data_IF_263030148554
#
_entry.id   IF_263030148554
#
_cell.length_a   1.000
_cell.length_b   1.000
_cell.length_c   1.000
_cell.angle_alpha   90.00
_cell.angle_beta   90.00
_cell.angle_gamma   90.00
#
_symmetry.space_group_name_H-M   'P 1'
#
loop_
_entity.id
_entity.type
_entity.pdbx_description
1 polymer ?
#
# COMPACT_ATOMS: atom_id res chain seq x y z
N UNK A 1 -32.43 14.52 -57.17
CA UNK A 1 -33.07 13.91 -56.16
C UNK A 1 -31.76 13.37 -55.34
N UNK A 2 -30.96 14.51 -54.38
CA UNK A 2 -30.07 13.81 -53.92
C UNK A 2 -30.34 13.96 -52.38
N UNK A 3 -30.34 12.60 -51.95
CA UNK A 3 -30.01 12.16 -50.15
C UNK A 3 -28.66 12.53 -49.74
N UNK A 4 -29.19 13.50 -48.76
CA UNK A 4 -28.09 13.89 -47.70
C UNK A 4 -28.39 12.92 -46.29
N UNK A 5 -26.95 12.13 -46.47
CA UNK A 5 -26.71 11.20 -44.81
C UNK A 5 -26.42 12.29 -44.36
N UNK A 6 -27.24 12.40 -43.06
CA UNK A 6 -26.65 12.71 -41.68
C UNK A 6 -25.69 12.07 -40.86
N UNK A 7 -24.70 12.39 -40.87
CA UNK A 7 -23.33 11.20 -39.99
C UNK A 7 -23.36 11.53 -39.32
N UNK A 8 -24.16 10.67 -38.14
CA UNK A 8 -23.96 10.81 -36.89
C UNK A 8 -22.79 10.10 -36.11
N UNK A 9 -22.18 11.50 -35.04
CA UNK A 9 -20.84 11.13 -34.07
C UNK A 9 -21.27 10.48 -33.73
N UNK A 10 -20.14 9.61 -33.57
CA UNK A 10 -19.63 8.64 -33.06
C UNK A 10 -19.22 9.47 -31.18
N UNK A 11 -19.51 8.47 -30.21
CA UNK A 11 -19.15 9.33 -28.58
C UNK A 11 -17.53 8.94 -28.72
N UNK A 12 -16.79 9.91 -28.91
CA UNK A 12 -15.54 9.62 -29.04
C UNK A 12 -15.18 8.57 -27.82
N UNK A 13 -13.41 8.06 -27.39
CA UNK A 13 -13.31 6.99 -26.28
C UNK A 13 -13.23 8.01 -25.22
N UNK A 14 -14.27 7.68 -24.44
CA UNK A 14 -13.86 8.38 -22.66
C UNK A 14 -12.73 8.30 -22.28
N UNK A 15 -11.79 9.19 -22.14
CA UNK A 15 -10.31 9.07 -21.59
C UNK A 15 -10.83 8.41 -20.29
N UNK A 16 -9.61 7.23 -20.52
CA UNK A 16 -9.80 6.24 -19.37
C UNK A 16 -9.35 7.47 -18.59
N UNK A 17 -10.42 7.74 -17.05
CA UNK A 17 -10.00 8.90 -16.07
C UNK A 17 -7.98 8.54 -15.87
N UNK A 18 -7.22 9.29 -16.10
CA UNK A 18 -5.96 9.54 -15.17
C UNK A 18 -5.93 9.38 -13.95
N UNK A 19 -6.03 7.81 -13.41
CA UNK A 19 -6.46 7.75 -11.90
C UNK A 19 -4.60 7.95 -11.81
N UNK A 20 -4.43 9.71 -11.30
CA UNK A 20 -3.13 9.76 -10.79
C UNK A 20 -2.72 8.79 -9.53
N UNK A 21 -1.66 7.47 -9.54
CA UNK A 21 -1.93 6.69 -8.23
C UNK A 21 -0.67 7.67 -7.63
N UNK A 22 -0.86 8.02 -6.42
CA UNK A 22 0.34 8.67 -5.46
C UNK A 22 0.84 7.18 -4.68
N UNK A 23 2.06 7.30 -4.70
CA UNK A 23 2.94 6.52 -4.07
C UNK A 23 3.61 7.04 -3.06
N UNK A 24 3.45 6.42 -1.66
CA UNK A 24 4.28 6.84 -0.29
C UNK A 24 5.16 5.70 -0.18
N UNK A 25 6.25 5.89 -0.30
CA UNK A 25 7.87 5.34 -0.31
C UNK A 25 8.64 5.31 1.22
N UNK A 26 8.64 4.10 1.83
CA UNK A 26 8.95 4.20 3.15
C UNK A 26 10.57 3.54 2.75
N UNK A 27 11.47 4.21 2.60
CA UNK A 27 12.87 3.61 1.85
C UNK A 27 13.56 2.75 3.63
N UNK A 28 14.75 2.24 3.15
CA UNK A 28 15.38 1.34 4.18
C UNK A 28 16.44 2.39 5.70
N UNK A 29 16.56 3.45 4.73
CA UNK A 29 17.45 4.64 5.53
C UNK A 29 16.17 5.45 6.43
N UNK A 30 15.16 5.02 6.44
CA UNK A 30 14.21 5.64 7.70
C UNK A 30 14.08 7.14 6.70
N UNK A 31 14.04 7.05 5.31
CA UNK A 31 13.39 8.46 4.74
C UNK A 31 11.55 8.35 4.11
N UNK A 32 11.03 8.70 4.19
CA UNK A 32 9.73 8.73 3.57
C UNK A 32 9.46 9.70 2.37
N UNK A 33 8.99 9.14 1.19
CA UNK A 33 9.34 10.61 0.18
C UNK A 33 6.81 9.91 -0.55
N UNK A 34 6.81 11.07 -1.16
CA UNK A 34 5.66 10.70 -1.40
C UNK A 34 5.82 11.18 -2.74
N UNK A 35 5.35 10.48 -4.10
CA UNK A 35 5.48 10.74 -5.57
C UNK A 35 4.17 11.26 -5.89
N UNK A 36 3.85 12.24 -6.40
CA UNK A 36 2.48 12.53 -6.74
C UNK A 36 1.73 13.04 -5.61
N UNK A 37 0.18 13.17 -6.29
CA UNK A 37 -0.57 13.51 -4.92
C UNK A 37 -1.80 13.05 -4.31
N UNK A 38 -2.33 12.20 -3.47
CA UNK A 38 -3.01 11.48 -3.19
C UNK A 38 -4.23 12.30 -3.39
N UNK A 39 -4.99 11.41 -3.93
CA UNK A 39 -6.60 12.22 -4.06
C UNK A 39 -7.87 11.19 -3.66
N UNK A 40 -8.82 11.66 -3.04
CA UNK A 40 -10.02 11.23 -2.65
C UNK A 40 -10.75 10.08 -4.31
N UNK A 41 -10.90 9.42 -3.73
CA UNK A 41 -11.65 8.45 -4.68
C UNK A 41 -10.25 7.61 -5.82
N UNK A 42 -9.37 8.20 -5.42
CA UNK A 42 -8.18 7.61 -6.11
C UNK A 42 -7.28 5.87 -5.08
N UNK A 43 -6.46 5.72 -6.11
CA UNK A 43 -5.59 5.15 -5.73
C UNK A 43 -4.33 5.54 -4.88
N UNK A 44 -4.17 4.78 -3.87
CA UNK A 44 -2.42 5.28 -3.20
C UNK A 44 -1.92 3.93 -3.27
N UNK A 45 -0.86 4.01 -3.36
CA UNK A 45 0.01 2.21 -3.14
C UNK A 45 1.34 2.93 -2.11
N UNK A 46 1.43 1.85 -1.20
CA UNK A 46 2.56 2.07 -0.02
C UNK A 46 3.40 0.95 -0.34
N UNK A 47 5.29 1.66 -1.00
CA UNK A 47 5.63 0.79 -1.14
C UNK A 47 6.58 0.56 0.18
N UNK A 48 7.20 0.18 0.62
CA UNK A 48 8.26 -0.52 1.79
C UNK A 48 9.09 -1.14 1.69
N UNK A 49 10.38 -0.78 2.17
CA UNK A 49 11.42 -1.48 1.98
C UNK A 49 11.90 -2.14 3.76
N UNK A 50 11.45 -3.82 3.59
CA UNK A 50 10.98 -4.87 4.29
C UNK A 50 12.65 -4.60 5.57
N UNK A 51 13.64 -4.11 4.65
CA UNK A 51 15.04 -3.36 5.36
C UNK A 51 14.82 -2.39 6.34
N UNK A 52 13.81 -1.50 6.83
CA UNK A 52 13.77 -0.80 8.12
C UNK A 52 12.86 -1.48 9.04
N UNK A 53 12.46 -2.66 8.90
CA UNK A 53 12.20 -3.58 10.04
C UNK A 53 12.54 -4.83 9.71
N UNK A 54 13.79 -4.88 10.39
CA UNK A 54 14.03 -6.42 10.55
C UNK A 54 13.98 -7.37 11.75
N UNK A 55 13.80 -6.65 12.62
CA UNK A 55 13.94 -7.22 14.27
C UNK A 55 12.54 -8.39 14.08
N UNK A 56 12.58 -9.64 14.31
CA UNK A 56 11.65 -10.47 14.32
C UNK A 56 11.68 -11.19 13.29
N UNK A 57 12.10 -10.71 12.27
CA UNK A 57 12.57 -11.81 10.95
C UNK A 57 12.92 -13.06 11.06
N UNK A 58 11.95 -14.38 11.18
CA UNK A 58 12.54 -15.55 11.64
C UNK A 58 12.37 -16.56 10.40
N UNK A 59 13.76 -18.01 10.50
CA UNK A 59 12.99 -18.88 9.88
C UNK A 59 12.81 -20.01 10.54
N UNK A 60 12.24 -20.90 9.83
CA UNK A 60 11.53 -22.09 11.04
C UNK A 60 11.39 -23.46 10.17
N UNK A 61 12.64 -24.27 10.03
CA UNK A 61 12.69 -25.30 9.49
C UNK A 61 12.58 -25.26 7.96
N UNK A 62 13.29 -23.83 7.30
CA UNK A 62 13.76 -23.47 5.90
C UNK A 62 12.40 -22.57 5.63
N UNK A 63 11.37 -22.60 6.25
CA UNK A 63 10.41 -21.72 5.71
C UNK A 63 10.68 -20.32 6.72
N UNK A 64 10.50 -19.42 5.55
CA UNK A 64 10.16 -18.12 6.70
C UNK A 64 8.67 -17.73 7.16
N UNK A 65 8.70 -17.60 8.24
CA UNK A 65 7.42 -17.56 9.59
C UNK A 65 6.94 -15.65 9.65
N UNK A 66 8.05 -15.08 9.27
CA UNK A 66 7.49 -13.45 9.77
C UNK A 66 6.83 -13.04 8.20
N UNK A 67 5.65 -11.88 8.58
CA UNK A 67 5.34 -10.95 7.29
C UNK A 67 5.74 -9.45 7.63
N UNK A 68 5.12 -8.38 7.26
CA UNK A 68 5.17 -6.61 7.55
C UNK A 68 4.03 -6.96 7.28
N UNK A 69 2.78 -6.04 7.82
CA UNK A 69 1.73 -5.59 7.88
C UNK A 69 1.89 -4.26 7.62
N UNK A 70 1.43 -3.69 6.69
CA UNK A 70 0.69 -2.13 6.83
C UNK A 70 -0.51 -2.14 7.38
N UNK A 71 -0.46 -0.92 8.33
CA UNK A 71 -2.14 -0.54 8.43
C UNK A 71 -2.29 0.88 8.46
N UNK A 72 -3.23 1.47 7.35
CA UNK A 72 -3.63 2.39 6.68
C UNK A 72 -5.23 2.76 7.09
N UNK A 73 -4.70 3.88 7.89
CA UNK A 73 -6.32 4.79 8.54
C UNK A 73 -6.36 6.33 8.22
N UNK A 74 -7.79 5.86 7.20
CA UNK A 74 -8.46 7.26 6.72
C UNK A 74 -9.11 8.11 7.52
N UNK A 75 -9.09 9.39 7.44
CA UNK A 75 -9.42 10.40 8.53
C UNK A 75 -10.39 11.45 7.73
N UNK A 76 -10.78 11.63 8.11
CA UNK A 76 -11.91 11.55 9.51
C UNK A 76 -12.56 10.75 9.42
N UNK A 77 -13.24 9.67 8.62
CA UNK A 77 -14.58 8.53 8.69
C UNK A 77 -13.30 7.81 9.59
N UNK A 78 -12.01 7.72 9.62
CA UNK A 78 -11.81 6.03 10.57
C UNK A 78 -11.50 4.97 9.30
N UNK A 79 -11.93 4.94 8.51
CA UNK A 79 -11.32 3.35 7.72
C UNK A 79 -10.05 2.89 7.92
N UNK A 80 -10.05 2.02 8.20
CA UNK A 80 -9.21 1.23 7.98
C UNK A 80 -8.80 0.06 6.94
N UNK A 81 -7.27 0.16 6.35
CA UNK A 81 -7.16 -0.94 5.24
C UNK A 81 -5.86 -1.71 5.68
N UNK A 82 -6.02 -2.89 5.82
CA UNK A 82 -4.34 -3.44 6.42
C UNK A 82 -4.29 -4.75 5.57
N UNK A 83 -2.98 -4.82 5.30
CA UNK A 83 -1.78 -5.78 4.39
C UNK A 83 -0.64 -5.83 4.27
N UNK A 84 -0.18 -7.20 3.88
CA UNK A 84 1.09 -7.23 3.52
C UNK A 84 1.63 -6.33 2.87
N UNK A 85 2.75 -5.81 2.86
CA UNK A 85 3.53 -5.01 1.97
C UNK A 85 4.88 -5.98 1.36
N UNK A 86 4.56 -7.54 1.53
CA UNK A 86 5.49 -7.94 0.76
C UNK A 86 4.88 -9.11 -0.35
N UNK A 87 5.58 -9.80 -0.97
CA UNK A 87 5.05 -10.92 -1.36
C UNK A 87 5.88 -12.43 -1.25
N UNK A 88 5.03 -13.03 -1.03
CA UNK A 88 6.31 -14.62 -0.43
C UNK A 88 6.41 -15.17 -1.80
N UNK A 89 7.86 -15.90 -1.71
CA UNK A 89 8.21 -16.67 -2.65
C UNK A 89 8.57 -17.96 -2.11
N UNK A 90 7.31 -18.90 -3.08
CA UNK A 90 6.93 -20.17 -2.55
C UNK A 90 7.60 -21.00 -3.25
N UNK A 91 8.00 -22.20 -2.60
CA UNK A 91 8.04 -23.78 -3.39
C UNK A 91 7.49 -24.89 -2.22
N UNK A 92 7.21 -25.78 -2.86
CA UNK A 92 6.59 -26.55 -2.39
C UNK A 92 5.39 -26.15 -1.42
N UNK A 93 4.98 -25.38 -1.19
CA UNK A 93 4.34 -24.66 -0.04
C UNK A 93 4.93 -23.93 0.82
N UNK A 94 5.78 -23.89 1.50
CA UNK A 94 7.19 -23.32 1.66
C UNK A 94 7.78 -21.59 1.40
N UNK A 95 7.31 -20.81 2.07
CA UNK A 95 7.90 -19.60 2.13
C UNK A 95 9.53 -19.37 1.98
N UNK A 96 10.16 -19.42 1.57
CA UNK A 96 11.57 -19.31 1.70
C UNK A 96 12.00 -18.04 1.07
N UNK A 97 11.93 -16.96 1.03
CA UNK A 97 11.85 -15.50 0.82
C UNK A 97 10.98 -14.57 0.80
N UNK A 98 10.83 -13.77 0.71
CA UNK A 98 10.08 -12.18 0.51
C UNK A 98 10.97 -11.30 -0.33
N UNK A 99 10.08 -10.62 -1.01
CA UNK A 99 10.41 -9.41 -2.25
C UNK A 99 9.15 -8.42 -1.42
N UNK A 100 9.98 -7.20 -1.78
CA UNK A 100 8.87 -5.71 -1.22
C UNK A 100 7.98 -5.71 -2.45
N UNK A 101 6.40 -5.31 -2.09
CA UNK A 101 5.11 -5.69 -2.94
C UNK A 101 4.40 -4.30 -2.33
N UNK A 102 4.26 -3.34 -3.23
CA UNK A 102 3.32 -2.34 -3.00
C UNK A 102 2.19 -3.03 -2.68
N UNK A 103 1.20 -2.29 -1.32
CA UNK A 103 0.43 -2.37 -1.04
C UNK A 103 -0.66 -1.38 -1.44
N UNK A 104 -1.99 -1.78 -2.62
CA UNK A 104 -2.56 -0.58 -2.78
C UNK A 104 -3.82 -0.57 -2.43
N UNK A 105 -4.36 0.66 -1.83
CA UNK A 105 -5.42 1.24 -1.07
C UNK A 105 -6.80 2.22 -1.90
N UNK A 106 -7.59 1.67 -1.99
CA UNK A 106 -8.61 3.10 -2.25
C UNK A 106 -8.36 4.18 -1.48
N UNK A 107 -8.64 5.52 -1.24
CA UNK A 107 -8.60 6.22 -0.93
C UNK A 107 -10.11 6.59 -0.75
N UNK A 108 -10.57 6.93 0.53
CA UNK A 108 -12.18 7.38 0.69
C UNK A 108 -12.16 8.83 0.26
N UNK A 109 -13.93 8.71 -0.15
CA UNK A 109 -13.82 10.01 -1.09
C UNK A 109 -14.00 10.90 0.17
N UNK A 110 -14.00 11.32 1.25
CA UNK A 110 -14.23 12.09 2.30
C UNK A 110 -12.64 12.05 3.46
N UNK A 111 -11.86 11.38 2.71
CA UNK A 111 -10.54 11.60 3.16
C UNK A 111 -9.87 12.59 3.16
N UNK A 112 -9.08 13.36 4.33
CA UNK A 112 -8.28 14.28 4.05
C UNK A 112 -6.96 14.39 4.61
N UNK A 113 -7.15 13.46 5.42
CA UNK A 113 -5.75 12.74 6.35
C UNK A 113 -5.25 11.12 6.06
N UNK A 114 -4.18 10.74 5.55
CA UNK A 114 -4.09 9.58 5.91
C UNK A 114 -2.92 9.14 7.44
N UNK A 115 -3.14 8.16 7.90
CA UNK A 115 -2.26 7.66 8.72
C UNK A 115 -1.96 6.24 8.83
N UNK A 116 -0.30 5.97 8.77
CA UNK A 116 0.03 4.76 8.56
C UNK A 116 1.13 4.22 9.54
N UNK A 117 1.38 2.73 9.67
CA UNK A 117 1.82 2.17 10.70
C UNK A 117 2.77 0.83 9.88
N UNK A 118 3.53 -0.04 10.56
CA UNK A 118 3.56 -0.96 10.29
C UNK A 118 4.05 -1.92 11.31
N UNK A 119 4.01 -3.29 11.37
CA UNK A 119 4.29 -4.59 12.68
C UNK A 119 4.63 -5.70 11.63
N UNK A 120 5.52 -6.47 12.25
CA UNK A 120 5.68 -7.59 11.90
C UNK A 120 5.56 -8.50 12.94
N UNK A 121 5.61 -9.11 13.16
CA UNK A 121 5.36 -10.51 14.14
C UNK A 121 5.86 -11.56 13.77
N UNK A 122 6.20 -12.89 14.84
CA UNK A 122 5.85 -14.66 14.76
C UNK A 122 5.48 -14.81 15.97
N UNK A 123 4.48 -15.98 15.55
CA UNK A 123 4.50 -16.80 16.69
C UNK A 123 4.98 -18.34 16.62
N UNK A 124 5.80 -18.79 17.19
CA UNK A 124 6.09 -20.02 17.47
C UNK A 124 5.82 -20.87 19.08
N UNK A 125 7.01 -21.62 19.69
CA UNK A 125 6.88 -21.57 20.88
C UNK A 125 7.44 -20.35 21.68
N UNK A 126 7.75 -19.20 20.88
CA UNK A 126 8.52 -18.39 21.83
C UNK A 126 7.64 -17.10 20.90
N UNK A 127 7.14 -15.62 21.04
CA UNK A 127 6.58 -14.47 20.53
C UNK A 127 7.65 -13.86 20.33
N UNK A 128 7.65 -12.61 19.06
CA UNK A 128 8.20 -11.63 19.02
C UNK A 128 7.55 -10.73 18.09
N UNK A 129 7.10 -9.46 18.54
CA UNK A 129 6.45 -8.59 17.85
C UNK A 129 7.44 -7.24 17.43
N UNK A 130 7.32 -6.46 16.57
CA UNK A 130 8.12 -5.02 16.12
C UNK A 130 7.74 -4.53 15.54
N UNK A 131 7.66 -2.91 15.61
CA UNK A 131 6.73 -1.61 14.89
C UNK A 131 7.58 -0.59 14.43
N UNK A 132 7.38 -0.61 13.28
CA UNK A 132 7.52 0.41 12.52
C UNK A 132 6.39 1.50 12.54
N UNK A 133 6.43 2.80 13.67
CA UNK A 133 5.22 3.34 14.07
C UNK A 133 5.65 4.68 14.23
N UNK A 134 6.90 5.24 13.41
CA UNK A 134 7.56 6.38 13.72
C UNK A 134 7.82 7.00 15.71
N UNK A 135 8.13 5.85 16.28
CA UNK A 135 7.95 5.88 17.37
C UNK A 135 6.78 6.12 18.64
N UNK A 136 5.55 5.79 17.95
CA UNK A 136 3.73 5.38 18.30
C UNK A 136 3.26 6.58 17.69
N UNK A 137 3.74 7.77 17.07
CA UNK A 137 3.27 8.63 15.69
C UNK A 137 2.44 8.81 15.26
N UNK A 138 2.68 7.21 14.91
CA UNK A 138 2.69 7.10 13.11
C UNK A 138 3.00 7.98 11.98
N UNK A 139 2.75 7.54 10.90
CA UNK A 139 3.21 8.25 9.84
C UNK A 139 1.72 8.86 8.66
N UNK A 140 2.14 10.48 9.07
CA UNK A 140 0.83 11.10 8.76
C UNK A 140 1.53 12.19 7.39
N UNK A 141 0.11 11.69 5.95
CA UNK A 141 0.38 12.02 4.95
C UNK A 141 -0.92 13.28 4.79
N UNK A 142 -0.98 14.34 3.96
CA UNK A 142 -2.64 15.00 3.39
C UNK A 142 -2.98 14.70 2.67
N UNK A 143 -3.76 14.39 2.14
CA UNK A 143 -5.05 14.21 0.94
C UNK A 143 -5.37 15.27 0.21
N UNK A 144 -4.68 15.61 -1.26
CA UNK A 144 -4.73 16.85 -1.78
C UNK A 144 -6.14 16.62 -1.94
N UNK A 145 -7.53 17.94 -1.64
CA UNK A 145 -8.42 18.97 -2.15
C UNK A 145 -8.57 19.26 -3.45
#
# INVERSE_FOLDING_TARGET
MDTVIESVREPGPRRASDTSSAVIRFAKDWQEFLEGGIRPSGELRIDYDPERLTTCHTNWHGADIWNIRAYVRFHPGGQLFEGSVLKELRNGGLVYAHRPQPLPVTVPDDAVQVEIWFHTWYQLSSFCEAWDSRFGQNYWFEVAR
#
